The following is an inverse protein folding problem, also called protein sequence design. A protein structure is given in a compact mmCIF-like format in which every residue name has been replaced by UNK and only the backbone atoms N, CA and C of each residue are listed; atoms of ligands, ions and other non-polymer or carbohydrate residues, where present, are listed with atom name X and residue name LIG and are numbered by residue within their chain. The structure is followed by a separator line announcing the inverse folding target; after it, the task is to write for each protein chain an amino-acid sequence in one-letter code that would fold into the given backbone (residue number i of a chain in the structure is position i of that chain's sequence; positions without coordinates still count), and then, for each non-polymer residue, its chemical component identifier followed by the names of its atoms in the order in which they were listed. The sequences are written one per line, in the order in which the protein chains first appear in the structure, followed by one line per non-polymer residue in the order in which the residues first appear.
data_IF_922574458650
#
_entry.id   IF_922574458650
#
_cell.length_a   1.000
_cell.length_b   1.000
_cell.length_c   1.000
_cell.angle_alpha   90.00
_cell.angle_beta   90.00
_cell.angle_gamma   90.00
#
_symmetry.space_group_name_H-M   'P 1'
#
loop_
_entity.id
_entity.type
_entity.pdbx_description
1 polymer ?
#
# COMPACT_ATOMS: atom_id res chain seq x y z
N UNK A 1 18.32 -7.83 -28.56
CA UNK A 1 18.26 -7.07 -27.78
C UNK A 1 16.83 -7.71 -26.81
N UNK A 2 17.25 -8.57 -25.89
CA UNK A 2 16.19 -8.70 -24.92
C UNK A 2 16.44 -9.47 -23.58
N UNK A 3 17.86 -8.56 -23.27
CA UNK A 3 18.04 -8.94 -22.06
C UNK A 3 17.85 -8.03 -20.90
N UNK A 4 16.60 -8.28 -20.56
CA UNK A 4 16.31 -8.06 -19.06
C UNK A 4 15.60 -8.91 -17.88
N UNK A 5 17.20 -9.68 -17.90
CA UNK A 5 17.31 -10.60 -17.14
C UNK A 5 16.35 -10.00 -15.13
N UNK A 6 15.76 -11.44 -14.68
CA UNK A 6 15.09 -10.95 -13.58
C UNK A 6 15.84 -10.34 -12.22
N UNK A 7 16.17 -8.99 -12.62
CA UNK A 7 17.07 -8.45 -11.15
C UNK A 7 16.91 -7.40 -11.06
N UNK A 8 15.77 -6.78 -10.33
CA UNK A 8 14.92 -5.15 -9.91
C UNK A 8 14.03 -6.00 -8.89
N UNK A 9 13.92 -5.36 -8.10
CA UNK A 9 13.08 -5.00 -6.53
C UNK A 9 12.08 -5.04 -7.42
N UNK A 10 11.46 -4.74 -7.98
CA UNK A 10 10.13 -4.06 -9.43
C UNK A 10 9.51 -5.36 -9.78
N UNK A 11 10.35 -6.41 -9.57
CA UNK A 11 10.04 -7.83 -10.37
C UNK A 11 9.76 -8.56 -9.25
N UNK A 12 10.14 -8.42 -8.17
CA UNK A 12 9.70 -9.21 -6.79
C UNK A 12 8.32 -8.85 -6.62
N UNK A 13 7.98 -7.54 -6.60
CA UNK A 13 6.73 -7.18 -6.46
C UNK A 13 5.62 -7.22 -7.27
N UNK A 14 6.15 -7.23 -8.58
CA UNK A 14 5.57 -7.93 -10.01
C UNK A 14 4.93 -9.10 -9.44
N UNK A 15 5.75 -10.38 -9.45
CA UNK A 15 4.98 -11.83 -9.26
C UNK A 15 4.22 -11.66 -8.13
N UNK A 16 4.87 -10.85 -6.52
CA UNK A 16 4.09 -11.06 -5.86
C UNK A 16 2.33 -10.39 -6.06
N UNK A 17 2.49 -9.65 -6.47
CA UNK A 17 1.11 -8.87 -6.73
C UNK A 17 0.33 -10.01 -7.95
N UNK A 18 0.85 -10.44 -8.72
CA UNK A 18 0.56 -11.01 -9.93
C UNK A 18 -0.15 -12.57 -9.33
N UNK A 19 0.80 -13.51 -8.22
CA UNK A 19 -0.27 -14.04 -7.62
C UNK A 19 -1.26 -14.42 -6.85
N UNK A 20 -1.36 -12.67 -6.08
CA UNK A 20 -2.65 -12.27 -5.27
C UNK A 20 -3.88 -12.17 -6.47
N UNK A 21 -3.34 -11.31 -7.76
CA UNK A 21 -4.57 -11.18 -8.65
C UNK A 21 -4.73 -12.56 -8.79
N UNK A 22 -4.20 -13.36 -9.40
CA UNK A 22 -4.64 -14.83 -10.25
C UNK A 22 -5.29 -15.44 -8.44
N UNK A 23 -4.77 -15.38 -7.16
CA UNK A 23 -5.43 -15.95 -6.39
C UNK A 23 -6.85 -15.70 -5.89
N UNK A 24 -6.80 -14.54 -5.94
CA UNK A 24 -7.81 -13.53 -5.37
C UNK A 24 -9.05 -13.32 -6.36
N UNK A 25 -8.99 -13.22 -7.89
CA UNK A 25 -9.59 -13.11 -8.82
C UNK A 25 -10.08 -11.79 -8.72
N UNK A 26 -8.98 -10.72 -8.44
CA UNK A 26 -9.73 -9.47 -7.67
C UNK A 26 -8.57 -8.43 -8.38
N UNK A 27 -8.91 -7.83 -9.59
CA UNK A 27 -7.48 -6.89 -9.86
C UNK A 27 -7.48 -5.47 -10.35
N UNK A 28 -7.97 -4.48 -8.95
CA UNK A 28 -8.03 -3.45 -8.79
C UNK A 28 -6.86 -2.88 -7.89
N UNK A 29 -6.77 -1.26 -8.51
CA UNK A 29 -5.69 -0.87 -7.90
C UNK A 29 -5.38 -0.57 -6.00
N UNK A 30 -6.37 -0.42 -6.11
CA UNK A 30 -6.97 -0.30 -4.28
C UNK A 30 -7.26 -1.26 -3.31
N UNK A 31 -7.16 -2.35 -4.13
CA UNK A 31 -6.97 -3.86 -3.66
C UNK A 31 -5.22 -4.03 -3.41
N UNK A 32 -4.38 -4.23 -4.42
CA UNK A 32 -3.71 -4.54 -4.85
C UNK A 32 -2.51 -3.57 -3.74
N UNK A 33 -2.58 -2.30 -3.33
CA UNK A 33 -2.34 -1.20 -2.27
C UNK A 33 -2.39 -1.85 -1.02
N UNK A 34 -3.34 -2.30 -0.44
CA UNK A 34 -3.78 -2.86 0.70
C UNK A 34 -3.38 -3.89 0.98
N UNK A 35 -3.25 -5.04 -0.08
CA UNK A 35 -3.02 -6.34 0.27
C UNK A 35 -1.25 -6.32 0.34
N UNK A 36 -0.51 -5.30 -0.59
CA UNK A 36 0.93 -5.82 -0.42
C UNK A 36 1.50 -4.06 0.72
N UNK A 37 0.20 -3.69 1.00
CA UNK A 37 0.82 -2.13 1.66
C UNK A 37 1.77 -1.31 0.95
N UNK A 38 1.46 -0.84 -0.03
CA UNK A 38 1.91 -0.15 -1.30
C UNK A 38 1.61 0.87 -1.61
N UNK A 39 2.49 1.94 -2.00
CA UNK A 39 1.67 3.69 -2.38
C UNK A 39 0.17 3.08 -3.49
N UNK A 40 -0.55 4.21 -3.75
CA UNK A 40 -1.35 3.82 -5.02
C UNK A 40 -0.51 3.60 -6.15
N UNK A 41 0.11 4.93 -6.80
CA UNK A 41 0.56 4.74 -7.81
C UNK A 41 1.88 3.82 -8.88
N UNK A 42 2.13 3.16 -6.97
CA UNK A 42 3.05 2.15 -7.53
C UNK A 42 2.55 0.87 -7.73
N UNK A 43 1.30 0.72 -7.02
CA UNK A 43 -0.14 -0.19 -7.45
C UNK A 43 -0.55 0.03 -8.93
N UNK A 44 -0.85 1.16 -8.91
CA UNK A 44 -1.24 1.34 -10.47
C UNK A 44 -0.42 1.04 -11.71
N UNK A 45 1.13 1.36 -11.68
CA UNK A 45 2.06 0.28 -12.57
C UNK A 45 2.08 -0.87 -12.49
N UNK A 46 2.03 -1.47 -11.07
CA UNK A 46 1.48 -2.69 -11.17
C UNK A 46 0.81 -3.89 -12.12
N UNK A 47 -0.45 -3.26 -12.28
CA UNK A 47 -1.83 -3.28 -12.47
C UNK A 47 -1.56 -2.95 -13.94
N UNK A 48 -1.06 -1.57 -14.62
CA UNK A 48 -0.70 -1.50 -16.18
C UNK A 48 0.07 -2.75 -16.30
N UNK A 49 0.97 -2.81 -15.92
CA UNK A 49 2.06 -4.12 -16.13
C UNK A 49 1.57 -4.87 -16.22
N UNK A 50 0.30 -5.64 -15.67
CA UNK A 50 -0.07 -6.51 -15.82
C UNK A 50 -1.25 -7.34 -16.76
N UNK A 51 -1.73 -5.57 -17.47
CA UNK A 51 -2.23 -5.97 -18.91
C UNK A 51 -1.43 -5.49 -19.73
N UNK A 52 -0.60 -4.77 -19.72
CA UNK A 52 0.53 -5.04 -21.09
C UNK A 52 1.01 -6.84 -21.31
N UNK A 53 0.68 -7.52 -20.00
CA UNK A 53 1.74 -8.48 -20.48
C UNK A 53 0.57 -9.97 -20.73
N UNK A 54 -0.80 -9.35 -20.48
CA UNK A 54 -2.38 -9.81 -20.76
C UNK A 54 -2.72 -10.85 -19.59
N UNK A 55 -2.03 -10.74 -18.39
CA UNK A 55 -2.58 -11.54 -17.25
C UNK A 55 -3.90 -10.62 -16.93
N UNK A 56 -4.09 -9.09 -17.29
CA UNK A 56 -5.31 -8.59 -16.72
C UNK A 56 -5.87 -7.60 -17.62
N UNK A 57 -7.33 -7.73 -17.86
CA UNK A 57 -7.90 -7.35 -18.93
C UNK A 57 -7.96 -5.57 -18.87
N UNK A 58 -7.95 -5.18 -20.11
CA UNK A 58 -8.56 -3.37 -20.33
C UNK A 58 -9.54 -3.37 -18.69
N UNK A 59 -9.54 -2.27 -18.66
CA UNK A 59 -11.23 -1.81 -17.87
C UNK A 59 -12.50 -1.63 -18.56
N UNK A 60 -13.38 -2.35 -18.04
CA UNK A 60 -14.81 -2.22 -18.44
C UNK A 60 -15.66 -0.67 -18.38
N UNK A 61 -16.69 -0.76 -18.93
CA UNK A 61 -17.02 1.02 -18.14
C UNK A 61 -17.56 1.28 -17.47
N UNK A 62 -17.58 0.01 -16.23
CA UNK A 62 -17.26 0.43 -15.01
C UNK A 62 -16.02 0.21 -13.82
N UNK A 63 -15.05 0.24 -14.60
CA UNK A 63 -13.67 0.09 -14.15
C UNK A 63 -13.45 -1.16 -13.41
N UNK A 64 -13.91 -2.51 -13.68
CA UNK A 64 -13.60 -3.86 -13.57
C UNK A 64 -12.79 -4.68 -15.10
N UNK A 65 -11.73 -4.81 -14.50
CA UNK A 65 -10.90 -5.73 -15.24
C UNK A 65 -11.12 -7.04 -14.89
N UNK A 66 -11.64 -7.86 -15.93
CA UNK A 66 -11.09 -9.70 -16.17
C UNK A 66 -10.08 -10.08 -15.56
N UNK A 67 -10.14 -11.65 -15.42
CA UNK A 67 -8.51 -12.21 -15.00
C UNK A 67 -8.41 -13.09 -16.41
N UNK A 68 -7.24 -12.97 -16.72
CA UNK A 68 -6.93 -14.06 -18.26
C UNK A 68 -7.43 -15.51 -17.95
N UNK A 69 -7.67 -16.00 -18.72
CA UNK A 69 -7.37 -17.53 -18.37
C UNK A 69 -6.16 -17.66 -18.13
N UNK A 70 -6.02 -19.10 -17.27
CA UNK A 70 -4.87 -20.19 -17.04
C UNK A 70 -3.48 -20.01 -18.10
N UNK A 71 -4.20 -20.09 -19.53
CA UNK A 71 -3.37 -20.78 -20.77
C UNK A 71 -2.40 -19.37 -20.98
N UNK A 72 -3.42 -18.07 -20.81
CA UNK A 72 -2.56 -16.88 -21.22
C UNK A 72 -2.31 -16.01 -20.43
N UNK A 73 -2.67 -16.51 -18.67
CA UNK A 73 -1.48 -15.74 -17.53
C UNK A 73 0.01 -16.92 -17.92
N UNK A 74 -0.12 -18.06 -18.20
CA UNK A 74 0.97 -18.56 -18.45
C UNK A 74 1.75 -18.21 -19.66
N UNK A 75 1.73 -17.78 -20.75
CA UNK A 75 1.93 -16.96 -22.39
C UNK A 75 2.47 -15.82 -21.51
N UNK A 76 1.90 -14.91 -20.60
CA UNK A 76 2.00 -13.61 -20.61
C UNK A 76 2.70 -13.41 -19.16
N UNK A 77 3.13 -14.37 -18.37
CA UNK A 77 3.94 -14.35 -17.40
C UNK A 77 5.84 -15.07 -17.80
N UNK A 78 5.61 -15.91 -18.81
CA UNK A 78 6.48 -16.17 -19.37
C UNK A 78 7.73 -16.13 -18.52
N UNK A 79 8.00 -16.48 -17.32
CA UNK A 79 9.23 -16.63 -16.60
C UNK A 79 10.09 -17.68 -17.61
N UNK A 80 11.47 -17.16 -17.58
CA UNK A 80 12.03 -17.81 -18.41
C UNK A 80 12.17 -19.39 -18.74
N UNK A 81 11.43 -20.10 -18.69
CA UNK A 81 11.81 -21.71 -18.68
C UNK A 81 11.35 -22.02 -17.08
N UNK A 82 10.00 -22.11 -16.28
CA UNK A 82 10.18 -22.83 -15.20
C UNK A 82 8.83 -23.91 -14.82
N UNK A 83 7.84 -22.93 -15.67
CA UNK A 83 6.27 -23.58 -15.33
C UNK A 83 5.84 -24.87 -16.14
N UNK A 84 5.85 -26.18 -15.60
CA UNK A 84 5.21 -27.22 -16.78
C UNK A 84 4.03 -27.31 -17.22
N UNK A 85 3.73 -27.54 -18.16
CA UNK A 85 2.74 -27.23 -18.83
C UNK A 85 1.27 -27.58 -18.73
N UNK A 86 1.18 -28.24 -17.43
CA UNK A 86 0.57 -29.24 -17.12
C UNK A 86 0.06 -28.80 -15.60
N UNK A 87 0.71 -27.70 -15.14
CA UNK A 87 0.34 -27.17 -13.70
C UNK A 87 -0.47 -26.35 -13.46
N UNK A 88 -1.28 -26.70 -12.27
CA UNK A 88 -2.55 -26.00 -11.76
C UNK A 88 -2.39 -25.15 -11.47
N UNK A 89 -3.54 -24.16 -10.84
CA UNK A 89 -3.63 -23.06 -10.29
C UNK A 89 -2.64 -22.89 -8.94
N UNK A 90 -2.71 -23.73 -8.07
CA UNK A 90 -2.03 -23.71 -7.20
C UNK A 90 -0.74 -23.84 -7.28
N UNK A 91 -0.57 -24.86 -7.86
CA UNK A 91 1.13 -24.70 -8.40
C UNK A 91 1.72 -23.37 -9.19
N UNK A 92 1.10 -22.75 -9.65
CA UNK A 92 1.04 -21.20 -10.05
C UNK A 92 1.47 -20.32 -9.28
N UNK A 93 0.79 -20.40 -8.21
CA UNK A 93 0.62 -19.63 -7.35
C UNK A 93 2.54 -19.84 -6.32
N UNK A 94 2.50 -20.86 -6.22
CA UNK A 94 3.62 -21.53 -5.77
C UNK A 94 4.76 -21.18 -5.90
N UNK A 95 5.02 -21.27 -7.44
CA UNK A 95 5.88 -20.68 -8.07
C UNK A 95 6.23 -19.52 -8.22
N UNK A 96 5.07 -18.72 -8.46
CA UNK A 96 5.00 -17.25 -8.34
C UNK A 96 5.49 -16.39 -7.30
N UNK A 97 5.48 -17.14 -6.36
CA UNK A 97 5.61 -17.22 -4.59
C UNK A 97 7.16 -16.92 -4.76
N UNK A 98 7.49 -18.77 -4.80
CA UNK A 98 9.11 -19.00 -5.14
C UNK A 98 9.89 -18.04 -5.54
N UNK A 99 9.40 -17.42 -6.87
CA UNK A 99 10.36 -16.89 -7.42
C UNK A 99 10.52 -15.48 -7.22
N UNK A 100 9.42 -15.02 -6.84
CA UNK A 100 9.27 -13.72 -5.82
C UNK A 100 10.49 -13.91 -4.57
N UNK A 101 10.13 -14.63 -3.83
CA UNK A 101 11.23 -14.64 -2.39
C UNK A 101 12.42 -14.79 -2.92
N UNK A 102 12.76 -15.61 -4.03
CA UNK A 102 14.47 -15.45 -4.41
C UNK A 102 15.07 -14.08 -5.13
N UNK A 103 13.98 -13.89 -6.04
CA UNK A 103 14.45 -12.67 -6.42
C UNK A 103 14.74 -11.40 -5.25
N UNK A 104 13.82 -11.44 -4.57
CA UNK A 104 14.03 -10.54 -2.86
C UNK A 104 15.31 -10.75 -2.27
N UNK A 105 16.00 -12.50 -1.96
CA UNK A 105 16.67 -12.69 -1.60
C UNK A 105 17.85 -12.57 -2.11
N UNK A 106 17.84 -12.50 -3.36
CA UNK A 106 19.34 -12.16 -4.28
C UNK A 106 19.46 -10.45 -4.37
N UNK A 107 18.40 -9.96 -4.33
CA UNK A 107 18.78 -8.26 -4.69
C UNK A 107 19.02 -7.73 -3.24
N UNK A 108 18.17 -8.06 -2.01
CA UNK A 108 18.74 -8.59 -0.51
C UNK A 108 20.21 -8.24 -0.29
N UNK A 109 20.81 -9.67 -0.69
CA UNK A 109 22.61 -10.45 -0.74
C UNK A 109 23.34 -9.01 -1.92
N UNK A 110 22.79 -8.91 -2.72
CA UNK A 110 23.18 -7.87 -3.77
C UNK A 110 23.77 -6.71 -3.55
N UNK A 111 22.24 -6.03 -2.79
CA UNK A 111 22.82 -4.88 -1.87
C UNK A 111 23.42 -4.44 -0.67
N UNK A 112 23.62 -5.89 -0.02
CA UNK A 112 24.64 -5.97 0.64
C UNK A 112 25.62 -5.95 0.65
N UNK A 113 25.40 -6.95 -0.84
CA UNK A 113 27.23 -6.83 -1.47
C UNK A 113 27.89 -5.66 -1.42
N UNK A 114 27.13 -5.01 -2.62
CA UNK A 114 27.28 -3.14 -2.89
C UNK A 114 27.52 -2.37 -1.66
N UNK A 115 27.01 -2.45 -0.69
CA UNK A 115 27.53 -1.61 0.70
C UNK A 115 28.59 -1.90 0.96
N UNK A 116 28.65 -3.17 1.21
CA UNK A 116 30.31 -3.74 1.70
C UNK A 116 31.23 -2.98 0.38
N UNK A 117 31.21 -3.46 -0.59
CA UNK A 117 32.25 -2.79 -1.75
C UNK A 117 32.30 -1.17 -1.78
N UNK A 118 31.67 -0.77 -1.48
CA UNK A 118 31.27 1.11 -1.43
C UNK A 118 32.14 1.35 0.25
N UNK A 119 32.14 0.75 1.44
CA UNK A 119 32.50 0.44 2.45
C UNK A 119 33.88 -0.02 2.69
N UNK A 120 34.33 -0.71 2.17
CA UNK A 120 35.74 -1.02 1.96
C UNK A 120 36.16 -2.29 2.93
N UNK A 121 35.06 -2.65 3.98
CA UNK A 121 35.26 -3.25 5.29
C UNK A 121 35.56 -4.55 4.38
N UNK A 122 36.62 -5.55 4.83
CA UNK A 122 36.32 -6.73 4.85
C UNK A 122 35.38 -7.53 5.50
N UNK A 123 35.19 -8.89 5.39
CA UNK A 123 33.97 -9.88 6.04
C UNK A 123 34.54 -9.79 7.86
N UNK A 124 33.68 -9.37 8.63
CA UNK A 124 34.08 -9.45 10.13
C UNK A 124 34.03 -11.20 10.65
N UNK A 125 35.21 -11.44 11.24
CA UNK A 125 35.33 -12.70 11.46
C UNK A 125 34.28 -12.34 12.76
N UNK A 126 32.96 -13.57 12.81
CA UNK A 126 32.36 -13.51 14.21
C UNK A 126 32.86 -13.45 15.19
N UNK A 127 32.86 -12.06 15.72
CA UNK A 127 33.41 -11.99 17.27
C UNK A 127 32.06 -11.66 17.96
N UNK A 128 32.03 -12.72 19.30
CA UNK A 128 31.31 -12.29 19.84
C UNK A 128 30.87 -11.25 20.82
N UNK A 129 31.93 -10.67 20.92
CA UNK A 129 31.53 -9.24 21.64
C UNK A 129 30.97 -8.15 20.22
N UNK A 130 31.09 -8.18 19.12
CA UNK A 130 30.21 -7.42 18.38
C UNK A 130 29.08 -7.83 17.96
N UNK A 131 28.91 -9.28 18.39
CA UNK A 131 27.34 -9.65 17.75
C UNK A 131 26.47 -9.72 19.35
N UNK A 132 27.60 -9.37 20.25
CA UNK A 132 26.09 -8.85 21.81
C UNK A 132 26.35 -7.65 21.75
N UNK A 133 26.97 -6.30 21.03
CA UNK A 133 26.87 -4.94 20.86
C UNK A 133 25.71 -4.87 19.72
N UNK A 134 25.45 -5.43 18.69
CA UNK A 134 24.72 -5.60 17.74
C UNK A 134 23.09 -5.94 18.54
N UNK A 135 22.98 -7.46 19.09
CA UNK A 135 21.89 -7.56 19.68
C UNK A 135 20.98 -6.36 20.91
N UNK A 136 22.51 -6.01 21.44
CA UNK A 136 21.83 -5.06 22.74
C UNK A 136 21.45 -3.47 21.89
N UNK A 137 21.72 -3.45 20.74
CA UNK A 137 21.20 -1.73 19.15
C UNK A 137 19.96 -2.50 19.52
N UNK A 138 19.81 -3.47 18.63
CA UNK A 138 18.52 -4.25 18.27
C UNK A 138 17.84 -4.48 19.58
N UNK A 139 17.73 -5.04 20.46
CA UNK A 139 17.06 -4.76 21.75
C UNK A 139 16.19 -3.50 22.24
N UNK A 140 17.59 -2.38 21.90
CA UNK A 140 17.43 -1.07 22.44
C UNK A 140 16.10 -0.58 21.33
N UNK A 141 16.34 -0.41 19.94
CA UNK A 141 15.86 -0.18 19.09
C UNK A 141 14.55 -0.64 19.08
N UNK A 142 14.44 -2.27 19.52
CA UNK A 142 12.98 -2.79 19.32
C UNK A 142 12.04 -2.41 20.45
N UNK A 143 12.82 -2.03 21.66
CA UNK A 143 12.42 -1.31 22.93
C UNK A 143 12.20 -0.13 22.45
N UNK A 144 12.18 0.89 21.74
CA UNK A 144 11.70 2.03 20.90
C UNK A 144 10.27 2.28 20.24
N UNK A 145 10.71 0.96 19.09
CA UNK A 145 9.49 0.28 18.63
C UNK A 145 8.07 0.31 19.20
N UNK A 146 8.42 -0.74 20.29
CA UNK A 146 7.22 -1.33 20.95
C UNK A 146 7.02 0.17 21.60
N UNK A 147 7.65 1.37 22.49
CA UNK A 147 7.11 2.47 22.75
C UNK A 147 6.52 3.39 22.07
N UNK A 148 6.42 3.32 21.01
CA UNK A 148 6.12 3.57 19.65
C UNK A 148 4.81 3.35 19.10
N UNK A 149 4.76 1.73 19.25
CA UNK A 149 3.33 0.77 18.92
C UNK A 149 2.37 1.15 20.24
N UNK A 150 2.65 1.05 21.38
CA UNK A 150 1.92 1.40 22.63
C UNK A 150 1.62 2.58 22.41
N UNK A 151 2.08 3.26 22.24
CA UNK A 151 1.55 5.03 22.54
C UNK A 151 0.44 5.58 21.15
N UNK A 152 0.89 4.87 20.38
CA UNK A 152 -0.26 4.70 18.92
C UNK A 152 -1.50 3.84 19.48
N UNK A 153 -1.43 2.47 19.85
CA UNK A 153 -2.81 1.85 19.80
C UNK A 153 -3.55 2.72 21.42
N UNK A 154 -2.73 3.18 22.61
CA UNK A 154 -3.18 4.49 23.38
C UNK A 154 -4.05 5.35 22.74
N UNK A 155 -3.44 6.37 21.59
CA UNK A 155 -4.14 7.08 20.91
C UNK A 155 -5.66 6.49 20.13
N UNK A 156 -5.44 5.49 19.26
CA UNK A 156 -6.55 4.45 18.74
C UNK A 156 -7.50 4.24 19.99
N UNK A 157 -7.10 3.68 20.87
CA UNK A 157 -8.14 3.47 21.72
C UNK A 157 -9.15 5.02 22.19
N UNK A 158 -8.45 5.85 22.39
CA UNK A 158 -8.72 7.39 22.82
C UNK A 158 -9.58 7.90 22.02
N UNK A 159 -8.87 7.57 20.39
CA UNK A 159 -10.08 8.16 19.27
C UNK A 159 -11.47 7.57 19.35
N UNK A 160 -11.13 6.04 19.26
CA UNK A 160 -12.52 5.21 19.47
C UNK A 160 -13.56 5.82 20.58
N UNK A 161 -12.82 6.09 21.57
CA UNK A 161 -13.91 6.46 22.88
C UNK A 161 -14.26 7.92 22.77
N UNK A 162 -13.52 8.91 22.16
CA UNK A 162 -13.90 9.89 21.60
C UNK A 162 -15.53 9.90 21.00
N UNK A 163 -14.92 8.74 19.76
CA UNK A 163 -16.01 8.89 18.65
C UNK A 163 -17.15 8.15 19.09
N UNK A 164 -17.06 7.48 20.20
CA UNK A 164 -18.31 6.71 20.64
C UNK A 164 -18.86 7.87 21.62
N UNK A 165 -18.36 8.68 22.65
CA UNK A 165 -19.02 10.16 23.13
C UNK A 165 -19.37 11.00 22.41
N UNK A 166 -19.04 11.27 21.20
CA UNK A 166 -19.44 12.06 20.09
C UNK A 166 -20.95 11.06 19.64
N UNK A 167 -20.99 10.06 19.58
CA UNK A 167 -22.33 9.33 18.89
C UNK A 167 -23.01 9.62 20.06
N UNK A 168 -23.08 9.38 21.36
CA UNK A 168 -23.56 9.68 22.27
C UNK A 168 -23.97 10.60 22.53
N UNK A 169 -23.78 11.64 22.86
CA UNK A 169 -23.77 13.41 22.26
C UNK A 169 -25.24 13.55 20.96
N UNK A 170 -25.09 12.79 20.21
CA UNK A 170 -25.91 13.25 18.94
C UNK A 170 -27.00 12.15 19.21
N UNK A 171 -26.55 11.00 19.53
CA UNK A 171 -28.18 10.58 19.87
C UNK A 171 -28.88 10.98 21.19
N UNK A 172 -28.72 11.75 22.24
CA UNK A 172 -28.92 12.85 22.95
C UNK A 172 -29.85 14.00 22.84
N UNK A 173 -28.60 14.76 21.58
CA UNK A 173 -29.51 15.55 20.75
C UNK A 173 -30.60 15.17 20.13
N UNK A 174 -30.82 14.17 19.55
CA UNK A 174 -31.86 13.17 18.25
C UNK A 174 -33.19 13.24 19.46
N UNK A 175 -32.81 13.13 20.75
CA UNK A 175 -33.98 11.95 21.84
C UNK A 175 -34.53 13.50 22.23
N UNK A 176 -33.52 14.75 22.08
CA UNK A 176 -34.70 15.90 22.57
C UNK A 176 -34.97 16.52 21.47
N UNK A 177 -35.16 16.15 20.13
CA UNK A 177 -35.71 16.86 18.77
C UNK A 177 -34.46 17.15 18.27
N UNK A 178 -33.78 17.62 18.28
CA UNK A 178 -32.63 18.41 17.42
C UNK A 178 -32.41 17.42 16.12
N UNK A 179 -32.56 17.89 14.74
CA UNK A 179 -31.99 17.59 13.58
C UNK A 179 -30.09 17.18 13.97
N UNK A 180 -30.38 16.11 13.93
CA UNK A 180 -28.80 15.79 14.08
C UNK A 180 -27.70 15.66 12.55
N UNK A 181 -28.49 16.18 11.53
CA UNK A 181 -27.83 16.24 10.03
C UNK A 181 -27.69 17.81 10.03
N UNK A 182 -28.21 18.37 10.50
CA UNK A 182 -28.44 20.14 10.33
C UNK A 182 -27.21 20.09 11.73
N UNK A 183 -27.01 19.50 13.24
CA UNK A 183 -25.77 20.07 13.98
C UNK A 183 -24.80 19.61 13.54
N UNK A 184 -24.28 18.35 12.42
CA UNK A 184 -23.59 17.87 11.62
C UNK A 184 -22.74 19.07 10.65
N UNK A 185 -23.79 19.48 10.13
CA UNK A 185 -23.08 20.53 9.02
C UNK A 185 -23.20 21.71 9.78
N UNK A 186 -23.74 22.28 10.96
CA UNK A 186 -23.58 23.68 11.95
C UNK A 186 -21.82 23.08 11.99
N UNK A 187 -21.33 22.14 12.94
CA UNK A 187 -19.90 21.72 13.37
C UNK A 187 -19.00 21.71 12.37
N UNK A 188 -19.36 21.62 11.17
CA UNK A 188 -18.46 21.81 9.93
C UNK A 188 -18.26 22.84 9.46
N UNK A 189 -19.56 23.83 9.42
CA UNK A 189 -19.22 25.43 9.26
C UNK A 189 -18.25 25.89 10.36
N UNK A 190 -18.45 25.66 11.65
CA UNK A 190 -17.90 26.00 12.13
C UNK A 190 -16.51 26.01 12.57
N UNK A 191 -16.03 24.72 12.20
CA UNK A 191 -14.42 24.38 11.73
C UNK A 191 -14.22 25.12 10.77
N UNK A 192 -14.47 25.55 9.87
CA UNK A 192 -14.09 26.12 9.07
C UNK A 192 -12.95 28.01 9.62
N UNK A 193 -11.84 27.54 9.10
CA UNK A 193 -11.67 29.11 9.75
C UNK A 193 -11.82 30.34 9.57
N UNK A 194 -11.70 31.21 10.51
CA UNK A 194 -12.09 32.46 9.91
C UNK A 194 -11.79 33.09 9.18
N UNK A 195 -10.46 32.75 8.39
CA UNK A 195 -9.49 33.47 7.43
C UNK A 195 -10.53 33.02 6.06
N UNK A 196 -10.87 31.60 6.23
CA UNK A 196 -10.64 31.00 5.36
C UNK A 196 -12.26 31.38 4.45
N UNK A 197 -13.40 31.89 5.06
CA UNK A 197 -14.73 32.52 5.39
C UNK A 197 -14.43 33.98 4.70
N UNK A 198 -13.51 34.74 5.40
CA UNK A 198 -13.09 36.02 4.90
C UNK A 198 -12.53 36.29 3.39
N UNK A 199 -11.76 34.51 2.94
CA UNK A 199 -11.30 35.18 1.67
C UNK A 199 -12.57 34.46 1.07
N UNK A 200 -13.04 33.68 0.67
CA UNK A 200 -14.53 33.13 0.54
C UNK A 200 -15.68 34.27 0.30
N UNK A 201 -15.71 34.87 1.46
CA UNK A 201 -16.86 36.53 1.34
C UNK A 201 -16.24 37.49 0.53
N UNK A 202 -15.30 37.72 0.10
CA UNK A 202 -14.18 38.82 -0.44
C UNK A 202 -14.21 38.18 -1.59
N UNK A 203 -14.42 37.01 -2.24
CA UNK A 203 -14.28 36.32 -3.40
C UNK A 203 -16.00 36.41 -4.23
N UNK A 204 -16.72 35.69 -3.66
CA UNK A 204 -18.46 35.70 -3.43
C UNK A 204 -19.07 37.55 -3.87
N UNK A 205 -18.18 38.30 -3.34
CA UNK A 205 -18.42 39.75 -2.92
C UNK A 205 -17.76 40.20 -4.34
N UNK A 206 -16.89 39.99 -4.53
CA UNK A 206 -16.38 40.38 -6.05
C UNK A 206 -17.11 39.81 -7.73
N UNK A 207 -17.55 38.51 -7.35
CA UNK A 207 -18.32 37.98 -8.27
C UNK A 207 -19.46 38.68 -8.14
N UNK A 208 -20.39 38.95 -7.29
CA UNK A 208 -21.89 39.53 -7.10
C UNK A 208 -22.10 40.78 -7.62
N UNK A 209 -20.54 41.65 -7.30
CA UNK A 209 -20.18 42.75 -8.12
C UNK A 209 -20.28 42.58 -9.21
N UNK A 210 -19.96 41.77 -10.14
CA UNK A 210 -19.25 41.42 -11.48
C UNK A 210 -20.90 40.96 -12.10
N UNK A 211 -21.53 40.34 -11.56
CA UNK A 211 -22.71 40.29 -12.08
C UNK A 211 -23.94 41.24 -11.43
N UNK A 212 -23.69 42.22 -10.63
CA UNK A 212 -24.73 43.09 -10.43
C UNK A 212 -25.81 42.99 -9.24
N UNK A 213 -25.41 41.61 -8.68
CA UNK A 213 -26.44 41.51 -7.43
C UNK A 213 -25.70 41.76 -6.06
#
# INVERSE_FOLDING_TARGET
MTDNALNSNGDALFYRAAAIVVQDQKAATSYIQRKLAIGYNKAARLIERMEELGIVSAPNGVGKREIASIGTIRKAIAVTAAIPETADRDTIIKMLTEASDDIAAKAMKAKHEEQRQKSGKPPMKPDPTFDQAADNSYRVTAGELRQFVERMERLEAEKKDIADQQKEVMAEAKARGYDTKVMRKVITLRKRDKDDIAEEEAVLEMYKEALGM
#
